data_IF_223690695107
#
_entry.id   IF_223690695107
#
_cell.length_a   1.000
_cell.length_b   1.000
_cell.length_c   1.000
_cell.angle_alpha   90.00
_cell.angle_beta   90.00
_cell.angle_gamma   90.00
#
_symmetry.space_group_name_H-M   'P 1'
#
loop_
_entity.id
_entity.type
_entity.pdbx_description
1 polymer ?
#
# COMPACT_ATOMS: atom_id res chain seq x y z
N UNK A 1 5.07 -18.60 27.51
CA UNK A 1 3.82 -18.05 26.96
C UNK A 1 4.66 -18.16 25.60
N UNK A 2 4.15 -18.87 24.62
CA UNK A 2 4.53 -18.94 23.27
C UNK A 2 3.68 -18.50 22.30
N UNK A 3 4.14 -17.39 21.73
CA UNK A 3 3.93 -16.21 21.13
C UNK A 3 3.04 -17.48 19.21
N UNK A 4 2.11 -18.07 19.14
CA UNK A 4 1.89 -18.43 18.11
C UNK A 4 2.07 -17.43 16.94
N UNK A 5 2.94 -17.66 15.64
CA UNK A 5 2.99 -17.06 14.80
C UNK A 5 2.25 -17.33 13.72
N UNK A 6 0.47 -16.72 14.17
CA UNK A 6 -0.26 -16.66 13.25
C UNK A 6 0.43 -15.80 11.92
N UNK A 7 0.26 -16.72 10.44
CA UNK A 7 0.41 -16.32 9.53
C UNK A 7 0.56 -15.01 9.07
N UNK A 8 1.48 -14.68 9.06
CA UNK A 8 1.87 -13.05 9.15
C UNK A 8 1.22 -12.70 7.61
N UNK A 9 0.49 -11.49 7.43
CA UNK A 9 0.49 -11.57 5.17
C UNK A 9 1.83 -10.68 5.10
N UNK A 10 2.20 -11.14 4.57
CA UNK A 10 3.23 -10.62 3.74
C UNK A 10 3.15 -9.24 2.95
N UNK A 11 3.49 -8.39 2.73
CA UNK A 11 3.43 -7.50 1.74
C UNK A 11 3.54 -7.16 0.42
N UNK A 12 4.85 -7.67 0.64
CA UNK A 12 5.40 -7.66 -0.91
C UNK A 12 4.60 -9.00 -1.35
N UNK A 13 4.36 -10.11 -0.99
CA UNK A 13 3.07 -11.32 -1.94
C UNK A 13 1.71 -10.69 -2.18
N UNK A 14 1.19 -9.55 -1.32
CA UNK A 14 -0.06 -8.34 -2.02
C UNK A 14 0.46 -7.70 -2.93
N UNK A 15 1.67 -6.92 -2.82
CA UNK A 15 1.93 -6.13 -3.77
C UNK A 15 2.33 -6.34 -5.03
N UNK A 16 2.94 -7.93 -5.15
CA UNK A 16 3.52 -8.53 -6.43
C UNK A 16 1.63 -9.19 -6.73
N UNK A 17 0.66 -9.60 -6.43
CA UNK A 17 -0.48 -9.55 -7.23
C UNK A 17 -0.87 -9.06 -7.91
N UNK A 18 -0.36 -8.02 -8.27
CA UNK A 18 -1.54 -7.33 -9.67
C UNK A 18 -0.22 -6.44 -10.18
N UNK A 19 -0.48 -6.18 -11.66
CA UNK A 19 0.37 -5.38 -12.27
C UNK A 19 0.01 -4.10 -12.92
N UNK A 20 -0.78 -3.86 -12.64
CA UNK A 20 -1.62 -2.46 -13.03
C UNK A 20 -1.32 -1.60 -12.48
N UNK A 21 -1.11 -0.74 -13.67
CA UNK A 21 -0.67 1.13 -13.15
C UNK A 21 -1.88 1.67 -12.82
N UNK A 22 -1.30 2.80 -11.69
CA UNK A 22 -2.26 3.98 -11.54
C UNK A 22 -3.67 3.55 -11.00
N UNK A 23 -3.76 2.18 -10.70
CA UNK A 23 -4.45 1.84 -9.73
C UNK A 23 -4.37 1.12 -8.55
N UNK A 24 -4.23 2.60 -7.35
CA UNK A 24 -4.54 2.05 -6.12
C UNK A 24 -5.21 1.00 -5.34
N UNK A 25 -4.55 -0.13 -4.84
CA UNK A 25 -4.71 -1.49 -4.01
C UNK A 25 -4.78 -1.28 -2.46
N UNK A 26 -5.92 -1.44 -1.70
CA UNK A 26 -5.99 -1.70 -0.05
C UNK A 26 -5.21 -2.79 -0.05
N UNK A 27 -3.89 -3.02 0.71
CA UNK A 27 -3.41 -3.53 0.72
C UNK A 27 -3.34 -4.55 2.31
N UNK A 28 -3.92 -3.59 3.38
CA UNK A 28 -4.11 -3.64 5.15
C UNK A 28 -5.20 -2.48 5.43
N UNK A 29 -5.83 -2.82 6.62
CA UNK A 29 -6.15 -2.10 7.42
C UNK A 29 -5.77 -1.83 8.93
N UNK A 30 -5.72 -1.19 9.31
CA UNK A 30 -5.38 -1.07 10.66
C UNK A 30 -5.95 0.59 11.30
N UNK A 31 -6.94 0.32 12.64
CA UNK A 31 -7.18 1.70 13.41
C UNK A 31 -7.80 2.69 12.75
N UNK A 32 -8.71 1.73 11.53
CA UNK A 32 -9.76 2.95 10.99
C UNK A 32 -8.99 3.11 9.68
N UNK A 33 -7.09 2.95 9.54
CA UNK A 33 -6.79 3.62 8.84
C UNK A 33 -6.43 2.25 7.42
N UNK A 34 -5.91 3.08 6.30
CA UNK A 34 -6.24 2.01 4.95
C UNK A 34 -4.74 2.45 4.77
N UNK A 35 -3.80 1.21 4.40
CA UNK A 35 -2.72 1.27 3.51
C UNK A 35 -2.85 0.56 2.26
N UNK A 36 -2.25 1.79 1.56
CA UNK A 36 -2.65 1.58 -0.23
C UNK A 36 -1.33 0.85 -1.01
N UNK A 37 -1.27 0.81 -1.50
CA UNK A 37 -0.15 0.66 -2.59
C UNK A 37 -0.82 1.05 -4.36
N UNK A 38 0.33 1.20 -5.11
CA UNK A 38 0.56 1.67 -6.19
C UNK A 38 1.36 1.08 -7.16
N UNK A 39 1.08 0.53 -8.08
CA UNK A 39 2.33 0.80 -9.24
C UNK A 39 2.38 2.23 -10.02
N UNK A 40 3.56 3.20 -9.91
CA UNK A 40 3.31 4.14 -11.32
C UNK A 40 4.41 3.61 -12.19
N UNK A 41 3.86 4.80 -12.92
CA UNK A 41 4.60 4.64 -14.66
C UNK A 41 4.44 5.93 -15.12
N UNK A 42 5.77 6.72 -15.38
CA UNK A 42 5.83 8.00 -15.54
C UNK A 42 5.55 9.01 -14.97
N UNK A 43 5.35 10.02 -15.05
CA UNK A 43 4.70 11.49 -14.28
C UNK A 43 3.62 11.24 -13.12
N UNK A 44 3.55 11.34 -12.39
CA UNK A 44 2.43 11.72 -11.40
C UNK A 44 1.97 12.51 -11.59
N UNK A 45 0.55 12.46 -11.82
CA UNK A 45 -0.57 13.13 -12.04
C UNK A 45 -0.83 14.05 -11.04
N UNK A 46 -0.60 15.14 -10.93
CA UNK A 46 -1.68 16.31 -9.76
C UNK A 46 -2.76 15.76 -9.22
N UNK A 47 -3.44 15.55 -7.91
CA UNK A 47 -4.73 15.24 -7.02
C UNK A 47 -4.69 15.40 -5.81
N UNK A 48 -6.03 15.84 -5.47
CA UNK A 48 -6.38 16.06 -4.15
C UNK A 48 -7.23 15.27 -3.84
N UNK A 49 -6.91 14.43 -2.55
CA UNK A 49 -7.90 14.01 -1.23
C UNK A 49 -8.86 15.12 -0.80
N UNK A 50 -9.96 15.16 -0.84
CA UNK A 50 -11.43 16.41 0.08
C UNK A 50 -11.00 15.96 1.50
N UNK A 51 -11.60 14.63 1.58
CA UNK A 51 -11.68 13.66 3.30
C UNK A 51 -11.10 13.34 3.90
N UNK A 52 -9.40 12.97 3.15
CA UNK A 52 -8.60 12.28 3.64
C UNK A 52 -7.38 12.90 3.53
N UNK A 53 -6.28 12.92 4.38
CA UNK A 53 -4.75 12.95 4.27
C UNK A 53 -4.00 11.84 3.81
N UNK A 54 -3.17 12.33 2.79
CA UNK A 54 -2.59 10.90 2.29
C UNK A 54 -0.83 11.06 3.00
N UNK A 55 -0.70 10.08 3.24
CA UNK A 55 1.30 9.91 3.49
C UNK A 55 1.35 9.38 2.89
N UNK A 56 2.77 9.69 2.35
CA UNK A 56 3.50 8.88 1.22
C UNK A 56 5.19 8.82 1.89
N UNK A 57 5.30 7.56 2.05
CA UNK A 57 6.61 6.93 2.35
C UNK A 57 7.88 7.39 1.73
N UNK A 58 8.63 8.07 2.56
CA UNK A 58 9.84 8.85 1.62
C UNK A 58 10.53 7.05 1.09
N UNK A 59 11.19 7.21 -0.47
CA UNK A 59 12.05 6.67 -0.48
C UNK A 59 11.95 5.30 -1.75
N UNK A 60 10.21 5.32 -2.03
CA UNK A 60 9.83 4.49 -3.05
C UNK A 60 10.34 2.97 -1.77
N UNK A 61 9.27 2.30 -1.96
CA UNK A 61 9.34 0.59 -1.45
C UNK A 61 9.85 0.02 -2.99
N UNK A 62 10.92 -0.35 -3.34
CA UNK A 62 11.77 -1.15 -3.94
C UNK A 62 11.23 -2.52 -3.72
N UNK A 63 10.48 -3.47 -4.18
CA UNK A 63 10.60 -4.70 -3.62
C UNK A 63 11.76 -5.43 -4.54
#
# INVERSE_FOLDING_TARGET
MSVETGTGQRLEGKFASFSEHWRPKVLARLNGQELCAVKTCGVFPWHRHADSEEFTAPGGVEV
#
